data_IF_397346893254
#
_entry.id   IF_397346893254
#
_cell.length_a   1.000
_cell.length_b   1.000
_cell.length_c   1.000
_cell.angle_alpha   90.00
_cell.angle_beta   90.00
_cell.angle_gamma   90.00
#
_symmetry.space_group_name_H-M   'P 1'
#
loop_
_entity.id
_entity.type
_entity.pdbx_description
1 polymer ?
#
# COMPACT_ATOMS: atom_id res chain seq x y z
N UNK A 1 -4.66 -16.30 -40.23
CA UNK A 1 -3.56 -14.97 -40.25
C UNK A 1 -4.15 -13.74 -40.21
N UNK A 2 -4.23 -13.02 -39.08
CA UNK A 2 -4.69 -11.68 -39.25
C UNK A 2 -3.50 -10.78 -39.09
N UNK A 3 -2.55 -10.50 -40.10
CA UNK A 3 -1.65 -9.36 -39.50
C UNK A 3 -1.84 -8.51 -38.13
N UNK A 4 -1.34 -8.73 -37.22
CA UNK A 4 -0.95 -7.76 -36.22
C UNK A 4 -0.50 -7.07 -36.76
N UNK A 5 -1.32 -5.22 -36.92
CA UNK A 5 -0.40 -4.34 -37.26
C UNK A 5 0.26 -4.05 -35.86
N UNK A 6 1.57 -4.08 -35.88
CA UNK A 6 2.50 -3.23 -35.05
C UNK A 6 2.40 -1.89 -35.29
N UNK A 7 1.69 -0.95 -34.64
CA UNK A 7 1.97 0.55 -34.73
C UNK A 7 3.59 0.24 -34.40
N UNK A 8 3.99 0.45 -34.60
CA UNK A 8 5.69 1.40 -34.50
C UNK A 8 5.54 2.60 -33.65
N UNK A 9 5.52 2.18 -31.91
CA UNK A 9 5.88 3.41 -31.32
C UNK A 9 7.21 4.25 -31.41
N UNK A 10 8.25 4.27 -32.39
CA UNK A 10 8.99 5.05 -32.34
C UNK A 10 9.08 6.46 -31.79
N UNK A 11 9.90 6.85 -30.78
CA UNK A 11 9.77 7.94 -30.44
C UNK A 11 10.26 9.36 -31.26
N UNK A 12 9.21 10.34 -30.98
CA UNK A 12 9.42 11.43 -31.98
C UNK A 12 10.20 12.50 -31.47
N UNK A 13 10.38 13.32 -32.07
CA UNK A 13 11.66 14.26 -31.71
C UNK A 13 11.12 15.67 -30.97
N UNK A 14 11.83 15.90 -30.17
CA UNK A 14 11.73 17.06 -28.71
C UNK A 14 11.77 18.54 -30.06
N UNK A 15 11.08 19.35 -29.12
CA UNK A 15 11.13 20.65 -29.46
C UNK A 15 12.00 21.30 -28.13
N UNK A 16 12.80 21.74 -28.37
CA UNK A 16 13.67 22.57 -27.69
C UNK A 16 12.90 22.86 -26.16
N UNK A 17 11.79 23.73 -26.10
CA UNK A 17 10.97 23.35 -25.21
C UNK A 17 10.97 22.10 -23.76
N UNK A 18 10.13 21.24 -25.12
CA UNK A 18 10.10 19.96 -24.34
C UNK A 18 11.27 19.29 -23.79
N UNK A 19 12.24 19.58 -24.88
CA UNK A 19 13.53 19.15 -24.18
C UNK A 19 14.03 19.53 -22.51
N UNK A 20 14.14 20.79 -22.71
CA UNK A 20 14.64 21.41 -21.92
C UNK A 20 13.83 21.23 -20.16
N UNK A 21 12.75 21.23 -20.45
CA UNK A 21 10.95 20.49 -19.45
C UNK A 21 11.66 18.85 -19.02
N UNK A 22 11.81 18.10 -19.99
CA UNK A 22 12.10 17.22 -18.87
C UNK A 22 13.56 16.79 -18.81
N UNK A 23 14.51 17.75 -19.42
CA UNK A 23 15.54 17.71 -18.56
C UNK A 23 15.64 18.27 -17.03
N UNK A 24 14.93 19.39 -17.25
CA UNK A 24 14.90 19.95 -15.79
C UNK A 24 14.19 19.14 -14.52
N UNK A 25 13.19 18.46 -15.79
CA UNK A 25 12.43 17.92 -14.09
C UNK A 25 12.87 16.72 -13.53
N UNK A 26 13.78 15.48 -14.84
CA UNK A 26 14.42 14.54 -14.42
C UNK A 26 15.73 14.59 -13.77
N UNK A 27 16.38 15.71 -14.02
CA UNK A 27 17.42 16.23 -13.59
C UNK A 27 17.30 16.51 -11.95
N UNK A 28 16.14 16.92 -11.52
CA UNK A 28 16.07 17.44 -10.33
C UNK A 28 14.93 15.80 -9.31
N UNK A 29 15.35 14.56 -10.25
CA UNK A 29 15.38 13.68 -9.73
C UNK A 29 13.07 12.91 -9.97
N UNK A 30 13.11 13.78 -10.55
CA UNK A 30 11.28 13.95 -10.57
C UNK A 30 11.35 12.52 -11.88
N UNK A 31 10.48 11.64 -11.56
CA UNK A 31 10.52 10.41 -12.32
C UNK A 31 9.07 10.47 -12.89
N UNK A 32 7.92 10.83 -12.01
CA UNK A 32 6.62 11.19 -11.85
C UNK A 32 6.04 12.94 -11.72
N UNK A 33 5.42 13.81 -12.36
CA UNK A 33 5.46 14.49 -12.76
C UNK A 33 3.68 14.95 -12.77
N UNK A 34 3.44 16.22 -12.31
CA UNK A 34 2.26 16.35 -12.85
C UNK A 34 1.76 17.33 -13.35
N UNK A 35 0.51 18.02 -13.92
CA UNK A 35 0.49 19.14 -15.07
C UNK A 35 0.65 19.94 -14.23
N UNK A 36 0.64 20.63 -12.81
CA UNK A 36 1.39 21.81 -11.74
C UNK A 36 2.57 21.79 -12.15
N UNK A 37 3.46 20.06 -12.10
CA UNK A 37 4.95 20.68 -12.26
C UNK A 37 5.27 21.38 -13.58
N UNK A 38 4.55 20.77 -14.73
CA UNK A 38 4.67 21.36 -16.15
C UNK A 38 4.62 23.42 -15.87
N UNK A 39 3.57 23.60 -15.64
CA UNK A 39 3.12 24.53 -15.63
C UNK A 39 3.98 25.57 -14.90
N UNK A 40 4.43 24.91 -13.67
CA UNK A 40 5.50 25.69 -12.95
C UNK A 40 7.10 25.60 -13.79
N UNK A 41 7.36 24.77 -13.96
CA UNK A 41 8.85 24.60 -14.77
C UNK A 41 8.63 25.68 -16.26
N UNK A 42 7.78 25.20 -16.65
CA UNK A 42 7.54 26.63 -17.97
C UNK A 42 6.82 27.70 -18.07
N UNK A 43 6.82 28.47 -16.72
CA UNK A 43 6.05 29.48 -16.46
C UNK A 43 4.64 29.47 -17.50
N UNK A 44 4.05 28.53 -17.38
CA UNK A 44 2.89 28.52 -18.73
C UNK A 44 0.95 28.47 -17.93
N UNK A 45 0.28 28.76 -18.31
CA UNK A 45 -1.09 28.80 -18.08
C UNK A 45 -1.43 27.15 -17.92
N UNK A 46 -2.35 26.47 -17.19
CA UNK A 46 -2.80 25.00 -17.17
C UNK A 46 -3.20 24.36 -18.46
N UNK A 47 -4.08 25.34 -19.12
CA UNK A 47 -4.64 25.03 -20.89
C UNK A 47 -3.31 24.35 -21.57
N UNK A 48 -2.23 25.14 -21.62
CA UNK A 48 -0.93 25.00 -22.04
C UNK A 48 -0.41 23.97 -22.02
N UNK A 49 -0.08 24.00 -20.45
CA UNK A 49 0.73 22.52 -19.80
C UNK A 49 -0.10 21.06 -20.12
N UNK A 50 -1.00 21.29 -20.29
CA UNK A 50 -2.27 19.99 -20.41
C UNK A 50 -1.91 19.89 -22.15
N UNK A 51 -1.77 20.79 -23.06
CA UNK A 51 -1.72 20.17 -24.25
C UNK A 51 0.08 19.77 -24.43
N UNK A 52 0.86 20.49 -23.67
CA UNK A 52 2.20 19.77 -24.07
C UNK A 52 2.61 18.64 -23.59
N UNK A 53 1.82 18.35 -21.87
CA UNK A 53 1.66 16.90 -22.02
C UNK A 53 1.40 16.19 -22.31
N UNK A 54 0.00 16.23 -23.06
CA UNK A 54 -0.67 15.73 -24.45
C UNK A 54 0.02 15.24 -25.67
N UNK A 55 1.44 16.64 -26.05
CA UNK A 55 1.86 16.27 -26.83
C UNK A 55 3.42 15.10 -26.31
N UNK A 56 4.27 15.19 -25.30
CA UNK A 56 4.57 14.64 -24.93
C UNK A 56 4.56 12.96 -24.29
N UNK A 57 3.32 13.14 -24.62
CA UNK A 57 2.48 11.46 -24.82
C UNK A 57 2.39 10.82 -25.81
N UNK A 58 1.75 11.81 -26.93
CA UNK A 58 1.06 11.12 -27.75
C UNK A 58 3.15 11.37 -28.98
N UNK A 59 4.07 11.90 -28.46
CA UNK A 59 5.55 11.66 -28.35
C UNK A 59 6.10 10.40 -28.32
N UNK A 60 6.09 9.85 -27.24
CA UNK A 60 6.26 8.62 -26.29
C UNK A 60 7.33 8.91 -25.39
N UNK A 61 7.06 10.28 -24.66
CA UNK A 61 8.29 11.23 -23.97
C UNK A 61 7.51 10.79 -22.48
N UNK A 62 6.03 10.77 -22.35
CA UNK A 62 5.53 10.81 -21.21
C UNK A 62 4.66 9.71 -21.14
N UNK A 63 4.62 8.71 -20.22
CA UNK A 63 3.05 7.85 -19.68
C UNK A 63 2.14 8.35 -19.23
N UNK A 64 0.79 8.24 -19.38
CA UNK A 64 -0.56 8.95 -18.72
C UNK A 64 -0.67 8.03 -17.51
N UNK A 65 -0.34 8.34 -16.52
CA UNK A 65 -1.07 7.13 -15.10
C UNK A 65 -2.54 7.31 -14.95
N UNK A 66 -2.76 8.47 -14.91
CA UNK A 66 -4.00 8.91 -14.47
C UNK A 66 -4.26 10.54 -15.18
N UNK A 67 -5.50 11.11 -14.70
CA UNK A 67 -5.53 12.31 -15.01
C UNK A 67 -4.89 13.50 -14.24
N UNK A 68 -4.01 14.06 -15.53
CA UNK A 68 -3.29 15.19 -14.51
C UNK A 68 -1.56 14.67 -14.35
N UNK A 69 -1.76 13.31 -14.17
CA UNK A 69 -0.17 12.52 -14.19
C UNK A 69 0.62 11.95 -14.75
N UNK A 70 1.82 12.20 -14.79
CA UNK A 70 2.48 11.39 -16.15
C UNK A 70 3.81 11.12 -15.72
N UNK A 71 4.32 9.68 -16.30
CA UNK A 71 5.83 9.27 -16.04
C UNK A 71 6.53 9.63 -17.13
N UNK A 72 7.43 9.99 -16.36
CA UNK A 72 8.81 10.48 -17.56
C UNK A 72 9.23 9.15 -18.33
N UNK A 73 9.27 9.04 -19.49
CA UNK A 73 9.58 7.86 -19.86
C UNK A 73 11.42 8.07 -20.17
N UNK A 74 12.05 7.10 -19.88
CA UNK A 74 14.02 7.84 -19.54
C UNK A 74 14.29 7.46 -20.73
N UNK A 75 15.89 7.96 -21.25
CA UNK A 75 16.41 7.48 -22.80
C UNK A 75 16.42 6.01 -22.33
N UNK A 76 16.90 5.22 -21.34
CA UNK A 76 17.07 4.11 -21.16
C UNK A 76 15.74 2.97 -21.50
N UNK A 77 14.80 3.58 -21.70
CA UNK A 77 13.63 2.43 -22.55
C UNK A 77 13.93 2.68 -24.25
N UNK A 78 14.71 3.09 -24.41
CA UNK A 78 14.85 2.52 -25.90
C UNK A 78 14.33 3.33 -26.64
N UNK A 79 14.01 2.99 -28.00
CA UNK A 79 12.69 3.54 -29.24
C UNK A 79 11.49 2.88 -28.65
N UNK A 80 11.18 1.99 -28.09
CA UNK A 80 9.92 1.41 -28.07
C UNK A 80 9.38 1.88 -26.92
N UNK A 81 9.98 3.12 -26.41
CA UNK A 81 9.72 3.45 -24.94
C UNK A 81 8.37 3.17 -24.31
N UNK A 82 8.88 1.41 -24.11
CA UNK A 82 8.14 1.20 -22.58
C UNK A 82 9.03 1.25 -21.37
N UNK A 83 8.54 1.77 -20.33
CA UNK A 83 8.95 1.84 -19.02
C UNK A 83 8.34 1.71 -18.10
N UNK A 84 8.21 1.27 -16.86
CA UNK A 84 7.33 1.57 -15.44
C UNK A 84 8.53 1.77 -14.12
N UNK A 85 8.07 2.56 -13.32
CA UNK A 85 8.66 2.33 -11.74
C UNK A 85 8.06 1.54 -11.21
N UNK A 86 9.03 1.35 -9.97
CA UNK A 86 8.11 0.46 -8.85
C UNK A 86 7.12 1.51 -8.72
N UNK A 87 5.88 0.66 -8.07
CA UNK A 87 4.65 0.40 -8.03
C UNK A 87 3.96 1.51 -6.51
N UNK A 88 5.37 1.80 -5.75
CA UNK A 88 5.15 2.15 -4.16
C UNK A 88 5.57 4.18 -4.92
N UNK A 89 6.42 4.08 -5.85
CA UNK A 89 6.32 5.32 -6.68
C UNK A 89 5.04 5.95 -7.09
N UNK A 90 4.61 5.15 -7.66
CA UNK A 90 2.84 5.65 -8.49
C UNK A 90 2.00 5.99 -7.58
N UNK A 91 2.04 5.07 -6.43
CA UNK A 91 0.70 4.99 -5.03
C UNK A 91 1.12 6.24 -4.30
N UNK A 92 2.48 7.08 -4.24
CA UNK A 92 2.60 8.17 -4.13
C UNK A 92 2.03 9.31 -4.11
N UNK A 93 1.67 9.25 -5.42
CA UNK A 93 0.67 10.34 -6.82
C UNK A 93 -0.97 9.74 -6.26
N UNK A 94 -1.04 8.54 -6.04
CA UNK A 94 -2.12 8.28 -5.81
C UNK A 94 -3.09 9.05 -4.85
N UNK A 95 -2.49 8.92 -3.33
CA UNK A 95 -3.12 10.52 -2.54
C UNK A 95 -1.58 10.57 -1.66
N UNK A 96 -2.10 12.25 -1.12
CA UNK A 96 -1.32 12.36 -0.06
C UNK A 96 -1.94 13.24 0.63
N UNK A 97 -1.29 13.31 1.58
CA UNK A 97 -0.50 12.52 2.66
C UNK A 97 -0.77 10.97 2.80
N UNK A 98 0.10 10.02 2.64
CA UNK A 98 0.11 9.04 2.97
C UNK A 98 0.95 7.68 3.32
N UNK A 99 0.83 6.28 3.55
CA UNK A 99 1.76 5.44 3.98
C UNK A 99 1.11 3.93 2.88
N UNK A 100 2.33 3.44 2.77
CA UNK A 100 1.75 2.39 1.75
C UNK A 100 1.71 1.18 3.32
N UNK A 101 0.43 0.25 3.14
CA UNK A 101 -0.35 -1.00 4.51
C UNK A 101 -0.26 -1.61 4.18
N UNK A 102 -0.66 -2.62 4.52
CA UNK A 102 -1.24 -3.82 4.55
C UNK A 102 -0.78 -4.65 3.80
N UNK A 103 -1.51 -5.62 3.09
CA UNK A 103 -0.75 -6.98 1.94
C UNK A 103 0.26 -6.31 1.60
N UNK A 104 0.62 -4.91 1.40
CA UNK A 104 2.08 -4.61 0.75
C UNK A 104 3.02 -4.25 1.60
N UNK A 105 2.49 -4.00 2.98
CA UNK A 105 3.74 -3.63 3.78
C UNK A 105 3.96 -4.65 4.54
N UNK A 106 2.94 -6.22 4.52
CA UNK A 106 3.34 -6.85 4.82
C UNK A 106 4.61 -8.06 3.82
N UNK A 107 4.18 -7.69 2.59
CA UNK A 107 5.51 -8.12 1.84
C UNK A 107 6.60 -7.30 1.72
N UNK A 108 6.59 -6.29 1.65
CA UNK A 108 7.83 -5.39 2.25
C UNK A 108 8.95 -5.92 3.19
N UNK A 109 8.03 -6.13 4.31
CA UNK A 109 8.78 -6.58 5.56
C UNK A 109 9.09 -8.17 5.37
N UNK A 110 9.15 -8.85 4.80
CA UNK A 110 8.86 -10.01 4.61
C UNK A 110 8.38 -10.96 4.99
N UNK A 111 6.88 -10.47 5.29
CA UNK A 111 5.85 -11.54 6.76
C UNK A 111 5.02 -11.99 5.74
N UNK A 112 4.86 -12.19 4.80
CA UNK A 112 4.24 -13.25 3.89
C UNK A 112 5.37 -13.92 2.82
N UNK A 113 5.20 -14.72 2.00
CA UNK A 113 5.36 -15.26 0.52
C UNK A 113 5.07 -14.89 -0.38
N UNK A 114 3.60 -14.64 -0.33
CA UNK A 114 2.91 -14.25 -1.08
C UNK A 114 2.80 -12.85 -1.69
N UNK A 115 3.09 -12.70 -3.18
CA UNK A 115 3.36 -10.75 -3.75
C UNK A 115 2.12 -10.66 -4.12
N UNK A 116 2.06 -9.80 -3.48
CA UNK A 116 0.26 -9.00 -3.88
C UNK A 116 0.36 -8.25 -5.06
N UNK A 117 -0.82 -8.42 -5.97
CA UNK A 117 -1.16 -8.20 -7.25
C UNK A 117 -1.69 -6.61 -6.74
N UNK A 118 -2.56 -6.27 -5.48
CA UNK A 118 -3.01 -4.81 -5.39
C UNK A 118 -1.89 -4.26 -4.32
N UNK A 119 -1.73 -3.17 -4.82
CA UNK A 119 -0.85 -1.85 -3.77
C UNK A 119 -1.63 -1.14 -2.84
N UNK A 120 -1.62 -1.36 -1.74
CA UNK A 120 -2.81 -0.85 -0.53
C UNK A 120 -1.96 0.58 -0.08
N UNK A 121 -3.03 1.61 -0.11
CA UNK A 121 -2.36 3.11 0.25
C UNK A 121 -3.22 3.67 0.90
N UNK A 122 -3.13 4.35 2.81
CA UNK A 122 -3.17 4.18 3.45
C UNK A 122 -3.28 5.91 3.23
N UNK A 123 -3.97 6.56 3.99
CA UNK A 123 -4.02 8.07 3.75
C UNK A 123 -5.30 8.62 4.83
N UNK A 124 -5.44 9.88 6.09
CA UNK A 124 -6.54 10.41 6.14
C UNK A 124 -7.23 11.58 5.42
N UNK A 125 -6.95 11.30 4.04
CA UNK A 125 -7.25 12.23 3.26
C UNK A 125 -8.27 11.43 1.94
N UNK A 126 -9.44 11.84 1.37
CA UNK A 126 -10.48 11.28 0.84
C UNK A 126 -9.31 11.33 -0.71
N UNK A 127 -9.47 10.14 -1.20
CA UNK A 127 -8.23 9.77 -2.55
C UNK A 127 -9.25 8.89 -3.03
N UNK A 128 -9.47 8.30 -4.70
CA UNK A 128 -10.11 7.19 -5.25
C UNK A 128 -9.19 6.25 -5.67
N UNK A 129 -9.54 4.58 -5.58
CA UNK A 129 -8.96 3.71 -5.77
C UNK A 129 -8.58 3.51 -7.35
N UNK A 130 -7.79 2.95 -8.13
CA UNK A 130 -7.43 3.55 -9.23
C UNK A 130 -6.38 2.13 -10.01
N UNK A 131 -7.13 1.86 -10.94
CA UNK A 131 -5.73 0.77 -11.65
C UNK A 131 -5.11 1.16 -12.46
N UNK A 132 -3.44 1.37 -12.95
CA UNK A 132 -2.37 1.95 -13.31
C UNK A 132 -1.68 0.84 -13.97
N UNK A 133 -1.68 0.61 -15.55
CA UNK A 133 -0.75 -0.41 -15.77
C UNK A 133 -1.36 -1.76 -15.42
N UNK A 134 -2.63 -2.37 -15.04
CA UNK A 134 -3.13 -3.30 -14.98
C UNK A 134 -2.74 -3.81 -13.21
N UNK A 135 -2.09 -2.70 -12.29
CA UNK A 135 -1.83 -2.84 -10.99
C UNK A 135 -3.15 -1.73 -10.32
N UNK A 136 -3.92 -2.86 -9.63
CA UNK A 136 -4.62 -2.30 -8.81
C UNK A 136 -4.02 -1.46 -7.25
N UNK A 137 -4.32 -0.15 -7.56
CA UNK A 137 -4.27 0.70 -5.85
C UNK A 137 -5.50 1.07 -5.46
N UNK A 138 -5.58 0.20 -4.34
CA UNK A 138 -6.46 0.38 -3.23
C UNK A 138 -6.21 1.38 -2.04
N UNK A 139 -7.02 1.83 -2.60
CA UNK A 139 -7.20 3.31 -0.98
C UNK A 139 -7.82 3.13 0.03
N UNK A 140 -7.62 2.97 1.38
CA UNK A 140 -7.82 3.21 2.43
C UNK A 140 -8.41 4.31 3.27
N UNK A 141 -8.86 5.46 3.32
CA UNK A 141 -9.41 6.63 4.17
C UNK A 141 -9.64 6.18 5.24
N UNK A 142 -8.19 6.62 6.31
CA UNK A 142 -8.64 6.42 7.77
C UNK A 142 -8.80 7.81 8.62
N UNK A 143 -9.11 7.83 9.81
CA UNK A 143 -8.99 9.10 10.49
C UNK A 143 -7.43 9.34 10.92
N UNK A 144 -7.38 10.84 11.07
CA UNK A 144 -5.99 10.98 11.69
C UNK A 144 -5.38 9.81 13.01
N UNK A 145 -6.30 9.56 14.01
CA UNK A 145 -6.04 8.85 14.80
C UNK A 145 -5.37 7.61 14.75
N UNK A 146 -5.65 7.28 13.11
CA UNK A 146 -5.63 5.57 12.67
C UNK A 146 -4.16 5.89 12.24
N UNK A 147 -3.23 7.46 12.02
CA UNK A 147 -2.76 7.66 10.72
C UNK A 147 -1.78 7.49 11.13
N UNK A 148 -0.73 6.64 11.91
CA UNK A 148 0.52 6.94 12.53
C UNK A 148 1.42 5.12 12.13
N UNK A 149 2.54 5.84 12.92
CA UNK A 149 3.68 4.06 12.81
C UNK A 149 3.62 3.41 11.37
N UNK A 150 4.77 4.85 10.94
CA UNK A 150 5.04 4.70 9.63
C UNK A 150 6.69 5.15 9.23
N UNK A 151 7.19 4.93 8.58
CA UNK A 151 8.81 4.83 8.28
C UNK A 151 9.04 5.80 6.82
N UNK A 152 10.05 6.56 6.75
CA UNK A 152 10.58 6.52 5.36
C UNK A 152 11.64 5.36 4.48
N UNK A 153 10.76 5.44 3.64
CA UNK A 153 11.93 4.28 2.63
C UNK A 153 12.24 4.47 1.46
N UNK A 154 13.86 4.14 1.41
CA UNK A 154 13.89 4.41 -0.15
C UNK A 154 14.16 3.72 -1.06
N UNK A 155 13.00 3.77 -2.04
CA UNK A 155 12.72 2.95 -3.63
C UNK A 155 12.95 4.07 -4.79
N UNK A 156 13.91 3.49 -5.12
CA UNK A 156 14.68 3.72 -6.30
C UNK A 156 15.37 5.08 -6.11
N UNK A 157 15.82 5.65 -5.28
CA UNK A 157 16.45 6.74 -4.42
C UNK A 157 15.48 7.61 -4.10
N UNK A 158 13.81 7.49 -4.21
CA UNK A 158 12.77 8.35 -3.76
C UNK A 158 12.26 7.69 -2.70
N UNK A 159 12.08 8.75 -1.53
CA UNK A 159 11.70 8.34 -0.04
C UNK A 159 10.15 7.75 -0.80
N UNK A 160 9.43 7.28 0.09
CA UNK A 160 8.32 6.77 0.22
C UNK A 160 7.68 6.66 1.60
N UNK A 161 6.86 6.41 2.19
CA UNK A 161 6.23 6.03 3.64
C UNK A 161 5.80 4.92 3.67
N UNK A 162 6.13 3.92 4.22
CA UNK A 162 5.52 2.87 4.51
C UNK A 162 5.25 2.43 5.85
N UNK A 163 4.15 1.70 6.49
CA UNK A 163 3.62 1.25 7.95
C UNK A 163 4.87 0.33 8.53
N UNK A 164 5.51 0.74 9.52
CA UNK A 164 6.75 0.44 10.58
C UNK A 164 6.11 -1.48 10.53
N UNK A 165 7.09 -2.38 11.50
CA UNK A 165 6.11 -3.73 11.07
C UNK A 165 5.35 -3.53 11.81
N UNK A 166 5.29 -3.39 13.51
CA UNK A 166 4.26 -3.67 14.36
C UNK A 166 2.64 -3.07 13.95
N UNK A 167 2.60 -1.44 12.96
CA UNK A 167 1.84 -0.95 12.73
C UNK A 167 1.37 -1.45 11.83
N UNK A 168 1.82 -2.61 10.67
CA UNK A 168 1.25 -3.27 9.93
C UNK A 168 0.80 -4.38 10.37
N UNK A 169 1.04 -5.25 11.69
CA UNK A 169 0.31 -6.25 12.11
C UNK A 169 -1.10 -5.56 12.50
N UNK A 170 -1.21 -4.48 13.12
CA UNK A 170 -2.42 -3.51 14.32
C UNK A 170 -2.99 -3.51 13.06
N UNK A 171 -2.86 -2.33 11.74
CA UNK A 171 -3.90 -2.32 10.71
C UNK A 171 -4.45 -3.79 9.79
N UNK A 172 -3.62 -4.57 9.55
CA UNK A 172 -3.71 -6.03 9.15
C UNK A 172 -5.28 -6.41 10.51
N UNK A 173 -5.08 -6.65 11.74
CA UNK A 173 -5.84 -6.62 12.63
C UNK A 173 -7.40 -5.92 12.37
N UNK A 174 -6.85 -4.75 12.38
CA UNK A 174 -8.20 -3.58 11.93
C UNK A 174 -9.04 -4.38 10.66
N UNK A 175 -8.38 -4.55 9.64
CA UNK A 175 -9.06 -4.54 8.12
C UNK A 175 -8.19 -5.78 7.82
N UNK A 176 -8.96 -7.44 7.75
CA UNK A 176 -7.90 -8.32 7.70
C UNK A 176 -8.19 -8.97 6.40
N UNK A 177 -9.66 -8.01 5.68
CA UNK A 177 -9.64 -8.11 4.14
C UNK A 177 -8.69 -7.71 3.38
N UNK A 178 -7.72 -6.44 4.21
CA UNK A 178 -6.61 -6.00 3.40
C UNK A 178 -5.05 -6.58 2.76
N UNK A 179 -5.23 -7.79 3.76
CA UNK A 179 -4.12 -8.80 3.56
C UNK A 179 -4.10 -10.22 4.24
N UNK A 180 -5.28 -10.72 3.02
CA UNK A 180 -5.67 -11.75 3.24
C UNK A 180 -6.37 -12.58 4.16
N UNK A 181 -6.73 -12.02 4.90
CA UNK A 181 -7.69 -12.76 6.40
C UNK A 181 -7.09 -13.15 7.27
N UNK A 182 -7.40 -13.88 8.64
CA UNK A 182 -7.14 -13.72 9.26
C UNK A 182 -5.32 -15.32 9.54
N UNK A 183 -6.07 -15.75 8.27
CA UNK A 183 -5.02 -16.60 8.45
C UNK A 183 -3.41 -16.52 8.23
N UNK A 184 -3.15 -15.36 7.39
CA UNK A 184 -2.46 -14.54 6.81
C UNK A 184 -1.80 -13.80 8.09
N UNK A 185 -2.65 -13.12 8.59
CA UNK A 185 -2.18 -12.30 9.70
C UNK A 185 -1.29 -13.10 10.87
N UNK A 186 -1.87 -14.22 11.21
CA UNK A 186 -1.27 -15.21 11.83
C UNK A 186 -0.06 -15.47 11.55
N UNK A 187 0.21 -16.01 10.54
CA UNK A 187 1.69 -16.03 9.37
C UNK A 187 2.25 -15.24 9.87
N UNK A 188 1.76 -13.61 9.29
CA UNK A 188 2.80 -12.41 9.91
C UNK A 188 2.92 -12.36 11.27
N UNK A 189 2.16 -12.34 12.54
CA UNK A 189 2.13 -12.36 13.79
C UNK A 189 3.11 -13.65 13.90
N UNK A 190 3.43 -14.62 13.37
CA UNK A 190 4.56 -15.60 13.93
C UNK A 190 6.29 -15.49 13.10
N UNK A 191 5.85 -15.10 12.15
CA UNK A 191 7.18 -14.19 11.05
C UNK A 191 7.94 -13.17 12.09
N UNK A 192 6.75 -12.40 12.21
CA UNK A 192 7.72 -11.07 13.00
C UNK A 192 8.00 -11.52 14.34
N UNK A 193 7.11 -12.59 15.19
CA UNK A 193 8.07 -12.44 16.22
C UNK A 193 9.47 -13.56 16.12
N UNK A 194 9.93 -14.00 15.22
CA UNK A 194 10.89 -15.06 14.81
C UNK A 194 12.13 -13.53 14.75
N UNK A 195 11.19 -12.87 14.29
CA UNK A 195 12.54 -11.66 13.67
C UNK A 195 12.59 -10.61 14.75
N UNK A 196 12.17 -10.58 16.37
CA UNK A 196 11.90 -9.83 17.00
C UNK A 196 11.45 -8.41 17.33
N UNK A 197 9.86 -9.08 16.39
CA UNK A 197 8.89 -7.76 16.77
C UNK A 197 8.69 -7.19 18.11
N UNK A 198 8.51 -5.74 18.00
CA UNK A 198 8.12 -4.89 19.73
C UNK A 198 6.87 -5.47 19.70
N UNK A 199 6.36 -6.27 20.83
CA UNK A 199 5.18 -6.40 20.90
C UNK A 199 4.57 -5.96 22.23
N UNK A 200 5.21 -5.04 23.03
CA UNK A 200 5.25 -3.66 23.79
C UNK A 200 4.49 -2.44 22.81
N UNK A 201 5.27 -2.18 21.41
CA UNK A 201 5.10 -1.15 20.77
C UNK A 201 3.51 -1.60 19.79
N UNK A 202 3.44 -2.98 19.95
CA UNK A 202 2.02 -3.39 19.05
C UNK A 202 0.79 -2.92 19.90
N UNK A 203 1.06 -3.46 21.58
CA UNK A 203 0.42 -2.98 22.50
C UNK A 203 0.00 -1.34 22.35
N UNK A 204 0.85 -0.57 22.59
CA UNK A 204 0.96 0.79 22.57
C UNK A 204 0.18 1.60 21.02
N UNK A 205 0.31 0.88 20.03
CA UNK A 205 -0.40 1.21 18.64
C UNK A 205 -2.10 0.42 18.74
N UNK A 206 -2.34 -1.03 19.40
CA UNK A 206 -3.63 -1.08 19.48
C UNK A 206 -4.42 -0.22 20.35
N UNK A 207 -4.11 0.13 21.48
CA UNK A 207 -4.28 0.97 22.67
C UNK A 207 -4.44 2.59 21.32
N UNK A 208 -3.88 2.87 20.95
CA UNK A 208 -3.69 4.27 19.74
C UNK A 208 -4.70 3.85 18.60
N UNK A 209 -4.74 2.85 18.32
CA UNK A 209 -6.10 2.51 17.21
C UNK A 209 -7.10 2.12 17.59
N UNK A 210 -7.56 2.13 18.76
CA UNK A 210 -8.70 2.76 19.67
C UNK A 210 -9.97 1.15 18.76
N UNK A 211 -9.10 0.16 18.52
CA UNK A 211 -10.44 -0.48 17.79
C UNK A 211 -10.42 -2.23 18.66
N UNK A 212 -11.31 -2.25 19.47
CA UNK A 212 -11.65 -3.33 19.96
C UNK A 212 -11.65 -4.65 19.58
N UNK A 213 -12.16 -4.93 18.38
CA UNK A 213 -11.97 -6.04 17.04
C UNK A 213 -10.17 -6.56 16.93
N UNK A 214 -9.63 -5.34 16.51
CA UNK A 214 -8.52 -5.18 16.62
C UNK A 214 -7.77 -5.88 17.72
N UNK A 215 -7.75 -5.05 18.57
CA UNK A 215 -6.98 -5.87 20.16
C UNK A 215 -7.90 -7.17 20.32
N UNK A 216 -8.95 -7.35 19.84
CA UNK A 216 -9.38 -9.10 20.62
C UNK A 216 -8.39 -9.97 19.56
N UNK A 217 -8.55 -9.38 18.50
CA UNK A 217 -8.00 -10.56 17.20
C UNK A 217 -6.57 -10.64 17.75
N UNK A 218 -5.90 -9.91 17.78
CA UNK A 218 -4.30 -9.92 18.09
C UNK A 218 -4.01 -10.39 19.09
N UNK A 219 -5.08 -10.14 20.63
CA UNK A 219 -4.50 -10.73 21.74
C UNK A 219 -4.97 -12.69 21.79
N UNK A 220 -6.31 -12.83 20.93
CA UNK A 220 -6.34 -14.06 20.69
C UNK A 220 -5.08 -15.06 19.66
N UNK A 221 -4.81 -14.59 18.67
CA UNK A 221 -3.55 -14.81 18.20
C UNK A 221 -2.55 -15.15 18.66
N UNK A 222 -2.05 -14.20 19.40
CA UNK A 222 -0.50 -14.02 20.59
C UNK A 222 -0.83 -15.39 21.37
N UNK A 223 -2.18 -15.50 21.97
CA UNK A 223 -2.24 -16.71 22.33
C UNK A 223 -2.45 -18.15 22.23
N UNK A 224 -3.30 -18.47 20.70
CA UNK A 224 -2.90 -19.31 20.01
C UNK A 224 -1.35 -19.80 19.43
N UNK A 225 -0.55 -18.71 19.44
CA UNK A 225 0.51 -18.76 18.36
C UNK A 225 1.73 -18.94 19.56
N UNK A 226 1.60 -18.55 20.83
CA UNK A 226 2.62 -18.78 21.85
C UNK A 226 3.26 -17.50 21.88
N UNK A 227 2.88 -16.53 21.55
CA UNK A 227 3.58 -15.30 21.78
C UNK A 227 3.31 -14.58 22.73
N UNK A 228 4.43 -14.17 23.14
CA UNK A 228 4.44 -13.18 24.30
C UNK A 228 4.52 -11.87 24.33
N UNK A 229 2.76 -11.88 24.73
CA UNK A 229 2.20 -10.16 24.35
C UNK A 229 2.42 -9.07 25.83
N UNK A 230 3.44 -8.17 26.41
CA UNK A 230 3.38 -7.65 27.19
C UNK A 230 2.37 -7.43 28.25
N UNK A 231 1.91 -6.52 27.17
CA UNK A 231 0.43 -5.85 27.99
C UNK A 231 -0.81 -6.57 27.63
N UNK A 232 -0.44 -8.10 27.84
CA UNK A 232 -2.00 -8.80 27.62
C UNK A 232 -2.92 -8.13 28.26
N UNK A 233 -2.52 -8.22 29.86
CA UNK A 233 -3.75 -8.06 30.70
C UNK A 233 -4.52 -6.93 30.61
N UNK A 234 -3.69 -5.41 30.44
CA UNK A 234 -4.33 -4.10 29.96
C UNK A 234 -5.59 -4.54 29.12
N UNK A 235 -5.05 -5.30 27.40
CA UNK A 235 -5.80 -5.34 26.77
C UNK A 235 -7.00 -6.17 27.00
N UNK A 236 -7.06 -6.99 27.49
CA UNK A 236 -7.86 -8.02 27.62
C UNK A 236 -9.10 -6.98 28.42
N UNK A 237 -8.50 -6.46 29.77
CA UNK A 237 -8.99 -5.91 30.80
C UNK A 237 -10.39 -4.33 29.57
N UNK A 238 -9.00 -4.20 28.15
CA UNK A 238 -9.99 -3.19 27.41
C UNK A 238 -11.18 -3.60 27.05
N UNK A 239 -11.25 -4.67 26.90
CA UNK A 239 -12.31 -5.19 26.12
C UNK A 239 -13.86 -5.17 26.15
N UNK A 240 -14.49 -4.65 24.87
CA UNK A 240 -15.97 -3.96 24.93
C UNK A 240 -16.93 -5.69 25.17
N UNK A 241 -18.02 -5.45 25.77
CA UNK A 241 -18.91 -6.25 25.71
C UNK A 241 -19.67 -7.20 24.58
N UNK A 242 -19.19 -6.10 23.41
CA UNK A 242 -19.68 -6.97 22.19
C UNK A 242 -19.07 -8.00 21.36
N UNK A 243 -19.27 -9.03 20.40
CA UNK A 243 -18.93 -10.16 20.25
C UNK A 243 -18.46 -9.41 18.51
N UNK A 244 -17.45 -9.68 18.48
CA UNK A 244 -16.51 -9.16 16.59
C UNK A 244 -16.15 -10.67 16.08
N UNK A 245 -16.50 -10.67 15.30
CA UNK A 245 -15.88 -11.65 14.11
C UNK A 245 -14.33 -12.12 14.31
N UNK A 246 -14.13 -13.57 14.53
CA UNK A 246 -12.99 -13.87 14.85
C UNK A 246 -12.25 -13.08 13.15
N UNK A 247 -12.62 -13.80 12.19
CA UNK A 247 -12.35 -13.18 10.66
C UNK A 247 -13.47 -12.48 9.87
N UNK A 248 -13.26 -11.60 9.41
CA UNK A 248 -14.68 -10.99 8.71
C UNK A 248 -14.68 -11.01 7.49
N UNK A 249 -13.59 -11.65 6.89
CA UNK A 249 -13.52 -12.14 5.47
C UNK A 249 -13.95 -13.52 5.26
N UNK A 250 -14.64 -14.06 6.19
CA UNK A 250 -15.41 -15.31 6.39
C UNK A 250 -16.88 -15.23 6.83
N UNK A 251 -17.50 -16.10 6.58
CA UNK A 251 -19.15 -16.47 6.92
C UNK A 251 -19.53 -15.51 8.94
N UNK A 252 -20.07 -15.21 9.17
CA UNK A 252 -20.09 -15.14 10.48
C UNK A 252 -21.01 -16.38 11.19
N UNK A 253 -20.37 -17.31 10.69
CA UNK A 253 -20.85 -18.80 10.96
C UNK A 253 -19.76 -19.63 12.43
N UNK A 254 -20.55 -19.69 13.76
CA UNK A 254 -18.97 -20.26 14.50
C UNK A 254 -19.82 -20.52 16.07
N UNK A 255 -19.48 -20.94 17.06
CA UNK A 255 -18.98 -20.57 18.42
C UNK A 255 -18.44 -19.07 18.55
N UNK A 256 -19.22 -18.87 19.94
CA UNK A 256 -18.81 -17.23 20.42
C UNK A 256 -17.79 -17.91 21.46
N UNK A 257 -16.33 -17.36 21.79
CA UNK A 257 -15.85 -17.45 22.71
C UNK A 257 -15.43 -16.39 23.48
N UNK A 258 -16.27 -16.51 24.71
CA UNK A 258 -16.62 -15.83 25.71
C UNK A 258 -14.91 -14.77 26.60
N UNK A 259 -13.84 -15.48 26.72
CA UNK A 259 -12.40 -15.10 27.11
C UNK A 259 -12.61 -13.87 26.11
N UNK A 260 -12.48 -14.08 24.61
CA UNK A 260 -11.83 -13.24 23.96
C UNK A 260 -13.36 -12.08 23.35
N UNK A 261 -14.00 -12.77 23.76
CA UNK A 261 -15.77 -11.93 22.90
C UNK A 261 -15.36 -11.82 21.65
N UNK A 262 -14.88 -13.01 20.78
CA UNK A 262 -15.11 -13.32 19.15
C UNK A 262 -15.66 -14.61 19.08
N UNK A 263 -16.40 -14.40 17.88
CA UNK A 263 -16.87 -15.48 17.22
C UNK A 263 -16.03 -16.05 16.72
N UNK A 264 -15.48 -17.44 17.09
CA UNK A 264 -14.68 -18.25 16.11
C UNK A 264 -15.21 -18.46 14.95
N UNK A 265 -15.31 -18.18 13.76
CA UNK A 265 -15.38 -18.39 12.90
C UNK A 265 -14.69 -18.94 11.48
N UNK A 266 -13.48 -19.48 12.10
CA UNK A 266 -12.13 -20.11 11.44
C UNK A 266 -11.75 -20.86 12.31
N UNK A 267 -11.74 -22.51 11.84
CA UNK A 267 -11.14 -23.48 12.84
C UNK A 267 -9.58 -22.83 13.07
N UNK A 268 -9.36 -23.02 14.30
CA UNK A 268 -7.57 -23.20 15.01
C UNK A 268 -6.75 -23.37 14.10
N UNK A 269 -7.15 -24.74 13.92
CA UNK A 269 -6.08 -25.58 12.86
C UNK A 269 -6.11 -25.25 11.82
N UNK A 270 -6.86 -23.77 11.12
CA UNK A 270 -6.66 -23.30 10.02
C UNK A 270 -5.76 -22.23 10.14
N UNK A 271 -5.17 -21.60 11.07
CA UNK A 271 -4.43 -20.62 11.37
C UNK A 271 -2.46 -21.32 11.74
N UNK A 272 -2.66 -22.16 11.48
CA UNK A 272 -1.40 -23.46 11.64
C UNK A 272 -1.06 -23.26 10.15
N UNK A 273 0.23 -22.61 9.61
CA UNK A 273 1.09 -22.79 8.56
C UNK A 273 0.82 -24.14 7.77
N UNK A 274 0.54 -24.43 6.48
CA UNK A 274 0.32 -25.35 6.02
C UNK A 274 2.22 -25.97 5.77
N UNK A 275 2.16 -27.28 6.50
CA UNK A 275 3.73 -27.64 6.12
C UNK A 275 4.13 -28.12 4.74
N UNK A 276 4.78 -27.17 4.16
CA UNK A 276 5.51 -26.93 2.62
C UNK A 276 6.81 -28.18 2.38
#
# INVERSE_FOLDING_TARGET
MRAIEQTQNIRQGLSTRESRLLARLAGAGHQIISVDDIETTLEVPPNTAREIASRLTEKGWLDRLFPGTYLIIPLTAGEEAVYTTHEYLIAAHVAEPMYIGYYSALSHHGLTEQVPRTVYVVTPTRAQSREIHGVPYRVTTVTERKFFGFEPTSIEGTTVQVSDLEKTLVDCADHPEFCGGLRELATAMRTADERGCDWVTVGEYLERLDNGAATKRIVYLADQLGIDLPAREELVASFTSGYSSLDPTRPDTGSTDSTYRLRINVEPAMLEPTES
#
